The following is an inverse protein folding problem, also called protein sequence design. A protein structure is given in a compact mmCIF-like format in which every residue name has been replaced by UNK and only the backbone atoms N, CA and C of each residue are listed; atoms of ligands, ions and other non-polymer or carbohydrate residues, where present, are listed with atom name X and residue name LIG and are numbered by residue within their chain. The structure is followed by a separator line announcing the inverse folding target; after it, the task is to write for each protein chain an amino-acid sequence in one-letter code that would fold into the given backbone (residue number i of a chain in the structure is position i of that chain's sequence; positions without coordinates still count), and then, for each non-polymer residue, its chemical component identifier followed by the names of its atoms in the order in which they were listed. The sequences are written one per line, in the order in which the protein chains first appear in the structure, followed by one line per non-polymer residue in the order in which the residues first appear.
data_IF_959771865054
#
_entry.id   IF_959771865054
#
_cell.length_a   1.000
_cell.length_b   1.000
_cell.length_c   1.000
_cell.angle_alpha   90.00
_cell.angle_beta   90.00
_cell.angle_gamma   90.00
#
_symmetry.space_group_name_H-M   'P 1'
#
loop_
_entity.id
_entity.type
_entity.pdbx_description
1 polymer ?
#
# COMPACT_ATOMS: atom_id res chain seq x y z
N UNK A 1 -1.16 -53.34 39.96
CA UNK A 1 -1.32 -53.51 38.38
C UNK A 1 -1.93 -52.44 37.96
N UNK A 2 -0.80 -51.45 36.52
CA UNK A 2 -1.85 -50.88 36.19
C UNK A 2 -1.86 -50.78 34.93
N UNK A 3 -3.11 -50.73 34.65
CA UNK A 3 -3.42 -51.17 33.15
C UNK A 3 -3.08 -50.00 32.26
N UNK A 4 -3.21 -50.28 30.99
CA UNK A 4 -1.79 -49.64 30.04
C UNK A 4 -3.59 -48.70 29.25
N UNK A 5 -3.65 -47.46 29.73
CA UNK A 5 -5.07 -47.01 28.93
C UNK A 5 -4.27 -45.89 27.61
N UNK A 6 -3.42 -46.05 26.82
CA UNK A 6 -2.66 -45.67 25.59
C UNK A 6 -3.46 -45.64 24.40
N UNK A 7 -3.04 -44.47 23.35
CA UNK A 7 -3.58 -44.61 22.61
C UNK A 7 -2.35 -44.60 21.54
N UNK A 8 -2.45 -46.00 21.04
CA UNK A 8 -1.37 -46.70 20.10
C UNK A 8 -2.37 -46.66 18.57
N UNK A 9 -0.85 -46.03 17.92
CA UNK A 9 -1.16 -45.35 16.23
C UNK A 9 0.08 -46.12 16.20
N UNK A 10 0.60 -47.19 15.37
CA UNK A 10 1.57 -47.72 14.73
C UNK A 10 1.68 -47.84 13.26
N UNK A 11 2.14 -47.02 12.60
CA UNK A 11 2.92 -47.07 10.89
C UNK A 11 3.83 -47.53 10.59
N UNK A 12 4.32 -48.53 9.41
CA UNK A 12 5.69 -48.34 8.76
C UNK A 12 5.56 -48.37 7.36
N UNK A 13 6.38 -47.78 6.71
CA UNK A 13 6.94 -47.47 5.36
C UNK A 13 6.75 -48.74 4.71
N UNK A 14 6.11 -48.67 3.57
CA UNK A 14 5.82 -50.09 2.23
C UNK A 14 6.98 -50.18 2.11
N UNK A 15 8.32 -50.93 1.91
CA UNK A 15 9.18 -51.39 1.02
C UNK A 15 9.90 -49.93 1.05
N UNK A 16 10.34 -49.22 1.82
CA UNK A 16 11.25 -47.93 2.09
C UNK A 16 10.24 -46.64 1.44
N UNK A 17 9.24 -46.87 0.60
CA UNK A 17 8.65 -45.77 0.03
C UNK A 17 8.13 -44.97 0.75
N UNK A 18 7.88 -43.80 0.06
CA UNK A 18 6.81 -43.04 0.63
C UNK A 18 5.11 -43.03 1.02
N UNK A 19 4.58 -44.72 0.80
CA UNK A 19 3.60 -45.21 1.78
C UNK A 19 3.88 -46.14 2.60
N UNK A 20 2.70 -45.56 3.43
CA UNK A 20 3.16 -46.08 5.04
C UNK A 20 1.29 -47.09 4.78
N UNK A 21 1.78 -48.35 5.84
CA UNK A 21 0.66 -49.01 6.09
C UNK A 21 1.10 -49.00 7.96
N UNK A 22 -0.77 -48.48 8.10
CA UNK A 22 -0.90 -48.78 9.47
C UNK A 22 -0.89 -50.34 10.13
N UNK A 23 -0.20 -50.50 11.18
CA UNK A 23 0.09 -52.12 11.21
C UNK A 23 -0.77 -52.04 13.02
N UNK A 24 -0.92 -51.24 13.68
CA UNK A 24 -1.99 -51.55 14.54
C UNK A 24 -2.70 -49.73 15.21
N UNK A 25 -3.99 -49.62 14.79
CA UNK A 25 -4.79 -48.21 16.05
C UNK A 25 -5.82 -48.82 16.65
N UNK A 26 -5.64 -48.28 18.20
CA UNK A 26 -6.54 -48.23 19.08
C UNK A 26 -7.31 -47.37 19.35
N UNK A 27 -8.45 -46.76 19.17
CA UNK A 27 -9.49 -45.60 18.80
C UNK A 27 -9.98 -45.49 20.04
N UNK A 28 -9.86 -46.61 21.60
CA UNK A 28 -10.17 -46.47 22.69
C UNK A 28 -9.48 -45.41 23.73
N UNK A 29 -10.20 -43.99 23.45
CA UNK A 29 -9.18 -43.21 24.32
C UNK A 29 -10.48 -42.85 25.57
N UNK A 30 -9.78 -43.43 26.78
CA UNK A 30 -11.07 -43.48 28.34
C UNK A 30 -9.89 -42.56 29.22
N UNK A 31 -8.67 -41.97 28.50
CA UNK A 31 -8.16 -41.20 29.86
C UNK A 31 -8.21 -40.42 30.44
N UNK A 32 -8.28 -39.64 31.46
CA UNK A 32 -9.11 -38.96 32.51
C UNK A 32 -8.20 -37.74 32.24
N UNK A 33 -7.39 -37.25 30.92
CA UNK A 33 -7.23 -36.24 30.86
C UNK A 33 -7.63 -34.80 30.49
N UNK A 34 -9.49 -34.52 30.51
CA UNK A 34 -9.95 -33.81 30.09
C UNK A 34 -9.81 -32.17 30.27
N UNK A 35 -9.20 -31.71 31.84
CA UNK A 35 -9.64 -30.46 32.48
C UNK A 35 -8.40 -29.99 32.60
N UNK A 36 -6.95 -30.04 32.51
CA UNK A 36 -5.87 -29.58 33.60
C UNK A 36 -4.48 -29.86 32.79
N UNK A 37 -4.55 -30.28 31.75
CA UNK A 37 -3.03 -30.71 30.80
C UNK A 37 -2.82 -30.23 29.51
N UNK A 38 -4.03 -29.83 28.91
CA UNK A 38 -3.89 -29.87 27.59
C UNK A 38 -4.76 -27.96 27.70
N UNK A 39 -5.25 -27.28 28.25
CA UNK A 39 -5.86 -25.83 28.46
C UNK A 39 -4.72 -25.35 26.99
N UNK A 40 -3.87 -25.33 26.51
CA UNK A 40 -3.17 -24.64 25.47
C UNK A 40 -2.95 -25.43 24.22
N UNK A 41 -3.77 -25.79 23.81
CA UNK A 41 -3.74 -26.24 22.20
C UNK A 41 -2.86 -25.25 21.01
N UNK A 42 -1.64 -25.37 21.42
CA UNK A 42 -0.85 -24.41 20.97
C UNK A 42 -0.36 -25.27 19.57
N UNK A 43 -1.19 -24.44 17.87
CA UNK A 43 -0.50 -25.15 16.92
C UNK A 43 0.83 -24.39 16.57
N UNK A 44 1.25 -25.29 16.00
CA UNK A 44 2.96 -24.55 15.51
C UNK A 44 2.70 -23.92 14.79
N UNK A 45 3.40 -22.91 13.89
CA UNK A 45 3.16 -21.98 12.99
C UNK A 45 3.44 -22.88 11.20
N UNK A 46 3.81 -24.12 11.30
CA UNK A 46 4.24 -24.61 10.29
C UNK A 46 2.81 -25.55 10.18
N UNK A 47 1.89 -25.80 11.25
CA UNK A 47 0.65 -26.26 11.18
C UNK A 47 0.02 -25.38 10.36
N UNK A 48 -0.44 -24.36 10.69
CA UNK A 48 -1.16 -23.19 10.70
C UNK A 48 -0.83 -22.40 9.06
N UNK A 49 0.46 -22.24 8.57
CA UNK A 49 1.16 -22.01 7.11
C UNK A 49 0.67 -23.24 6.14
N UNK A 50 0.85 -24.70 6.93
CA UNK A 50 0.20 -25.52 5.64
C UNK A 50 -1.33 -25.48 5.57
N UNK A 51 -2.12 -25.27 6.37
CA UNK A 51 -3.35 -24.64 6.44
C UNK A 51 -4.00 -23.41 5.74
N UNK A 52 -3.11 -22.76 5.64
CA UNK A 52 -3.28 -21.48 5.22
C UNK A 52 -2.95 -20.97 3.58
N UNK A 53 -1.86 -21.72 2.98
CA UNK A 53 -1.02 -21.68 1.68
C UNK A 53 -2.13 -21.52 0.74
N UNK A 54 -3.02 -22.70 0.53
CA UNK A 54 -3.93 -22.46 -0.56
C UNK A 54 -5.00 -21.11 -0.61
N UNK A 55 -5.77 -20.71 0.92
CA UNK A 55 -5.89 -19.45 0.71
C UNK A 55 -4.74 -18.08 0.55
N UNK A 56 -3.92 -18.32 0.38
CA UNK A 56 -2.87 -17.33 0.11
C UNK A 56 -2.90 -17.33 -1.40
N UNK A 57 -2.81 -18.50 -1.97
CA UNK A 57 -2.24 -18.38 -3.15
C UNK A 57 -2.84 -17.31 -4.19
N UNK A 58 -3.66 -16.58 -3.96
CA UNK A 58 -4.39 -15.92 -5.06
C UNK A 58 -4.03 -14.33 -4.15
N UNK A 59 -3.18 -13.67 -5.01
CA UNK A 59 -2.51 -12.33 -3.75
C UNK A 59 -4.01 -11.16 -3.76
N UNK A 60 -4.93 -11.26 -4.32
CA UNK A 60 -6.09 -10.31 -4.72
C UNK A 60 -6.78 -10.77 -3.85
N UNK A 61 -7.24 -11.51 -2.71
CA UNK A 61 -7.68 -12.25 -1.91
C UNK A 61 -7.06 -11.59 -0.62
N UNK A 62 -7.62 -10.43 0.41
CA UNK A 62 -7.46 -9.83 1.45
C UNK A 62 -7.97 -11.16 2.37
N UNK A 63 -6.95 -11.45 3.15
CA UNK A 63 -7.06 -12.65 4.27
C UNK A 63 -6.13 -12.33 5.37
N UNK A 64 -6.40 -11.61 6.30
CA UNK A 64 -5.64 -11.20 7.44
C UNK A 64 -5.59 -12.20 8.98
N UNK A 65 -4.39 -12.05 9.49
CA UNK A 65 -4.59 -12.50 10.97
C UNK A 65 -5.50 -12.79 11.56
N UNK A 66 -6.67 -11.90 11.64
CA UNK A 66 -7.94 -12.38 12.26
C UNK A 66 -8.66 -13.48 11.60
N UNK A 67 -8.83 -13.14 10.25
CA UNK A 67 -9.21 -14.41 9.61
C UNK A 67 -8.48 -15.73 9.68
N UNK A 68 -7.36 -15.95 9.99
CA UNK A 68 -6.66 -16.95 10.35
C UNK A 68 -7.02 -17.55 11.73
N UNK A 69 -7.28 -16.70 12.64
CA UNK A 69 -7.67 -17.06 13.67
C UNK A 69 -9.17 -17.56 13.22
N UNK A 70 -10.55 -16.75 12.97
CA UNK A 70 -11.31 -17.17 12.93
C UNK A 70 -11.22 -18.76 12.33
N UNK A 71 -10.77 -19.06 11.49
CA UNK A 71 -10.93 -19.90 10.40
C UNK A 71 -10.09 -21.07 11.26
N UNK A 72 -8.87 -20.96 11.45
CA UNK A 72 -7.91 -21.99 12.56
C UNK A 72 -9.61 -22.46 13.96
N UNK A 73 -10.00 -21.52 14.59
CA UNK A 73 -10.83 -22.16 15.37
C UNK A 73 -11.98 -22.37 15.31
N UNK A 74 -12.73 -22.07 13.90
CA UNK A 74 -13.40 -22.77 13.17
C UNK A 74 -13.76 -24.15 12.26
N UNK A 75 -12.51 -24.37 11.17
CA UNK A 75 -12.24 -25.56 10.89
C UNK A 75 -11.97 -26.66 11.42
N UNK A 76 -10.91 -26.17 12.99
CA UNK A 76 -10.32 -26.91 13.51
C UNK A 76 -10.12 -27.08 15.28
N UNK A 77 -11.08 -25.82 15.82
CA UNK A 77 -10.99 -26.15 17.10
C UNK A 77 -9.72 -25.41 17.92
N UNK A 78 -9.03 -24.80 17.31
CA UNK A 78 -7.72 -24.24 17.85
C UNK A 78 -7.78 -22.87 18.16
N UNK A 79 -7.26 -22.43 19.37
CA UNK A 79 -7.20 -20.91 19.59
C UNK A 79 -5.90 -20.63 19.33
N UNK A 80 -5.83 -19.65 18.28
CA UNK A 80 -4.47 -18.95 17.74
C UNK A 80 -4.14 -17.14 18.33
N UNK A 81 -2.90 -17.44 18.59
CA UNK A 81 -2.89 -15.48 19.12
C UNK A 81 -2.65 -15.32 18.16
N UNK A 82 -2.90 -13.99 17.77
CA UNK A 82 -2.48 -12.53 16.43
C UNK A 82 -1.72 -12.86 16.17
N UNK A 83 -0.18 -12.60 17.01
CA UNK A 83 1.35 -13.14 16.43
C UNK A 83 1.91 -14.35 15.86
N UNK A 84 1.16 -15.40 16.25
CA UNK A 84 0.90 -16.65 15.83
C UNK A 84 0.22 -16.65 14.41
N UNK A 85 -0.49 -16.44 14.54
CA UNK A 85 -1.00 -16.20 13.03
C UNK A 85 -0.52 -15.12 11.73
N UNK A 86 0.08 -14.14 12.50
CA UNK A 86 0.69 -13.27 11.42
C UNK A 86 2.00 -13.80 11.19
N UNK A 87 2.85 -14.63 11.98
CA UNK A 87 4.06 -15.39 11.70
C UNK A 87 3.61 -16.44 10.98
N UNK A 88 2.66 -17.29 11.10
CA UNK A 88 2.56 -18.48 10.07
C UNK A 88 2.09 -17.65 8.59
N UNK A 89 0.93 -16.37 8.07
CA UNK A 89 0.93 -15.59 7.16
C UNK A 89 2.20 -15.26 6.17
N UNK A 90 3.18 -14.74 7.09
CA UNK A 90 4.82 -14.47 6.84
C UNK A 90 5.40 -15.76 5.87
N UNK A 91 5.51 -17.26 7.00
CA UNK A 91 6.17 -18.18 6.58
C UNK A 91 5.02 -19.06 5.37
N UNK A 92 4.14 -18.84 5.29
CA UNK A 92 3.26 -18.92 4.04
C UNK A 92 3.07 -18.03 2.82
N UNK A 93 3.43 -16.90 2.78
CA UNK A 93 3.86 -15.92 2.00
C UNK A 93 5.14 -16.19 1.13
N UNK A 94 6.24 -16.39 2.64
CA UNK A 94 7.51 -16.32 1.76
C UNK A 94 7.77 -18.48 1.33
N UNK A 95 7.13 -18.95 1.40
CA UNK A 95 7.01 -20.58 0.65
C UNK A 95 6.47 -19.63 -0.29
N UNK A 96 5.48 -19.53 -0.69
CA UNK A 96 4.61 -19.04 -1.80
C UNK A 96 5.41 -18.08 -2.90
N UNK A 97 5.62 -17.10 -2.60
CA UNK A 97 6.83 -16.01 -3.46
C UNK A 97 8.08 -15.68 -3.07
N UNK A 98 8.63 -16.78 -2.28
CA UNK A 98 10.42 -16.09 -1.85
C UNK A 98 10.36 -14.95 -1.05
N UNK A 99 11.68 -15.20 -0.63
CA UNK A 99 11.74 -13.98 0.67
C UNK A 99 11.84 -13.06 -0.09
N UNK A 100 12.00 -11.78 0.04
CA UNK A 100 11.60 -10.81 -0.38
C UNK A 100 13.40 -10.21 -0.72
N UNK A 101 14.43 -10.69 -0.62
CA UNK A 101 15.66 -10.63 -0.40
C UNK A 101 15.98 -10.88 -2.10
N UNK A 102 15.55 -12.30 -1.91
CA UNK A 102 15.42 -13.22 -3.55
C UNK A 102 15.35 -12.84 -4.46
N UNK A 103 14.43 -11.52 -4.45
CA UNK A 103 13.51 -10.53 -5.03
C UNK A 103 14.48 -9.80 -5.80
N UNK A 104 15.25 -8.75 -4.95
CA UNK A 104 15.76 -8.02 -5.23
C UNK A 104 17.09 -8.43 -5.70
N UNK A 105 17.31 -9.74 -5.06
CA UNK A 105 19.09 -10.11 -6.21
C UNK A 105 18.25 -10.66 -8.23
N UNK A 106 17.43 -10.34 -8.37
CA UNK A 106 16.42 -10.84 -9.81
C UNK A 106 16.47 -9.36 -10.59
N UNK A 107 16.58 -7.80 -9.65
CA UNK A 107 16.65 -6.75 -10.21
C UNK A 107 17.74 -6.96 -11.24
N UNK A 108 18.94 -7.42 -10.93
CA UNK A 108 19.82 -6.90 -11.63
C UNK A 108 19.97 -7.27 -13.28
N UNK A 109 19.37 -8.64 -13.36
CA UNK A 109 19.32 -8.80 -15.19
C UNK A 109 18.28 -8.24 -15.18
N UNK A 110 16.83 -7.85 -14.72
CA UNK A 110 15.68 -7.31 -14.97
C UNK A 110 15.78 -5.57 -15.35
N UNK A 111 16.95 -4.93 -14.52
CA UNK A 111 16.93 -3.58 -14.88
C UNK A 111 17.91 -3.87 -16.06
N UNK A 112 18.94 -4.68 -16.39
CA UNK A 112 19.72 -4.70 -17.32
C UNK A 112 18.93 -5.00 -19.02
N UNK A 113 18.03 -5.60 -18.46
CA UNK A 113 16.70 -5.81 -19.79
C UNK A 113 15.77 -4.58 -19.96
N UNK A 114 15.75 -4.00 -19.26
CA UNK A 114 15.39 -2.78 -18.88
C UNK A 114 16.37 -1.27 -19.91
N UNK A 115 17.10 -1.60 -18.96
CA UNK A 115 17.97 -0.45 -19.70
C UNK A 115 18.47 -0.59 -21.23
N UNK A 116 18.49 -1.95 -21.61
CA UNK A 116 19.33 -2.29 -22.86
C UNK A 116 17.64 -2.01 -24.01
N UNK A 117 16.21 -1.54 -23.69
CA UNK A 117 15.38 -1.12 -24.29
C UNK A 117 14.44 -0.20 -23.91
N UNK A 118 14.89 0.30 -22.74
CA UNK A 118 14.46 2.06 -22.41
C UNK A 118 15.60 2.21 -21.03
N UNK A 119 15.87 3.08 -21.23
CA UNK A 119 17.17 4.00 -20.11
C UNK A 119 16.63 4.13 -19.37
N UNK A 120 17.30 3.93 -18.47
CA UNK A 120 17.19 4.54 -16.98
C UNK A 120 15.50 4.28 -16.07
N UNK A 121 14.90 3.50 -15.68
CA UNK A 121 13.72 3.34 -14.80
C UNK A 121 13.16 2.21 -13.69
N UNK A 122 12.65 2.41 -12.77
CA UNK A 122 12.31 1.70 -11.40
C UNK A 122 11.40 2.21 -11.09
N UNK A 123 10.60 2.08 -9.86
CA UNK A 123 8.95 1.94 -9.91
C UNK A 123 8.88 3.66 -8.17
N UNK A 124 7.99 4.50 -9.09
CA UNK A 124 7.13 5.37 -7.79
C UNK A 124 6.91 6.18 -8.94
N UNK A 125 5.02 6.66 -9.07
CA UNK A 125 4.55 6.93 -10.31
C UNK A 125 4.60 8.82 -10.01
N UNK A 126 4.67 9.60 -11.14
CA UNK A 126 4.57 10.54 -11.58
C UNK A 126 3.46 10.22 -12.45
N UNK A 127 2.00 10.43 -12.34
CA UNK A 127 1.14 10.84 -13.92
C UNK A 127 0.55 12.19 -14.26
N UNK A 128 0.59 12.33 -15.51
CA UNK A 128 -0.36 13.16 -15.69
C UNK A 128 -1.69 12.96 -16.89
N UNK A 129 -2.34 14.02 -17.32
CA UNK A 129 -3.12 13.71 -18.12
C UNK A 129 -2.78 13.97 -19.48
N UNK A 130 -3.28 13.24 -20.87
CA UNK A 130 -3.46 13.13 -21.99
C UNK A 130 -4.71 14.39 -22.31
N UNK A 131 -3.98 14.90 -23.69
CA UNK A 131 -4.99 15.83 -24.59
C UNK A 131 -6.60 15.64 -24.46
N UNK A 132 -6.94 13.91 -24.23
CA UNK A 132 -8.18 13.42 -23.84
C UNK A 132 -8.48 12.94 -22.03
N UNK A 133 -7.67 13.55 -21.54
CA UNK A 133 -8.15 13.03 -20.18
C UNK A 133 -7.37 11.82 -19.80
N UNK A 134 -6.84 10.86 -20.21
CA UNK A 134 -7.21 9.63 -20.00
C UNK A 134 -5.15 9.98 -19.19
N UNK A 135 -5.91 8.82 -17.52
CA UNK A 135 -3.86 9.27 -16.56
C UNK A 135 -3.12 8.11 -18.06
N UNK A 136 -2.08 9.10 -17.70
CA UNK A 136 -0.60 8.56 -18.38
C UNK A 136 0.36 8.62 -17.36
N UNK A 137 0.68 7.41 -16.71
CA UNK A 137 2.47 7.50 -15.79
C UNK A 137 3.55 7.95 -17.02
N UNK A 138 3.94 9.04 -16.29
CA UNK A 138 5.71 9.68 -17.12
C UNK A 138 6.62 8.95 -16.84
N UNK A 139 6.94 8.68 -15.51
CA UNK A 139 7.85 8.01 -14.81
C UNK A 139 7.81 7.36 -13.69
N UNK A 140 8.38 6.11 -13.47
CA UNK A 140 8.43 5.24 -12.27
C UNK A 140 9.58 5.27 -11.50
N UNK A 141 9.96 5.60 -10.33
CA UNK A 141 11.30 5.28 -9.48
C UNK A 141 11.61 4.38 -8.29
N UNK A 142 12.25 3.26 -7.76
CA UNK A 142 12.00 2.19 -6.85
C UNK A 142 13.00 3.01 -5.49
N UNK A 143 12.35 3.42 -4.79
CA UNK A 143 12.99 3.90 -3.17
C UNK A 143 13.13 2.72 -2.46
N UNK A 144 14.20 2.67 -1.84
CA UNK A 144 14.14 1.54 -0.68
C UNK A 144 13.24 1.96 0.61
N UNK A 145 13.45 3.61 0.92
CA UNK A 145 12.15 4.45 2.02
C UNK A 145 11.82 5.55 1.58
N UNK A 146 11.02 6.29 2.15
CA UNK A 146 10.68 7.49 2.61
C UNK A 146 11.64 8.89 3.08
N UNK A 147 12.58 9.15 2.44
CA UNK A 147 13.84 10.00 3.22
C UNK A 147 14.30 10.50 2.14
N UNK A 148 14.98 11.89 2.64
CA UNK A 148 15.74 12.64 1.70
C UNK A 148 16.61 12.64 0.50
N UNK A 149 17.28 11.96 0.73
CA UNK A 149 18.31 10.92 -0.33
C UNK A 149 17.20 10.40 -1.20
N UNK A 150 16.69 9.59 -1.28
CA UNK A 150 15.61 8.99 -2.24
C UNK A 150 14.41 9.96 -2.72
N UNK A 151 13.64 10.80 -1.99
CA UNK A 151 13.37 11.85 -2.63
C UNK A 151 13.93 13.00 -3.96
N UNK A 152 15.29 13.27 -3.04
CA UNK A 152 16.26 14.06 -3.87
C UNK A 152 16.28 13.22 -5.00
N UNK A 153 16.91 12.08 -5.43
CA UNK A 153 17.58 11.29 -6.23
C UNK A 153 16.13 11.67 -7.40
N UNK A 154 14.98 10.86 -6.55
CA UNK A 154 13.83 10.79 -7.76
C UNK A 154 13.74 11.87 -8.58
N UNK A 155 13.31 13.33 -7.91
CA UNK A 155 13.27 14.24 -8.85
C UNK A 155 14.28 14.97 -9.37
N UNK A 156 15.29 14.50 -9.11
CA UNK A 156 16.61 14.91 -10.18
C UNK A 156 16.89 13.90 -11.23
N UNK A 157 16.54 12.38 -11.07
CA UNK A 157 16.33 11.95 -12.35
C UNK A 157 15.03 11.82 -13.68
N UNK A 158 14.13 12.43 -12.44
CA UNK A 158 12.41 13.02 -13.61
C UNK A 158 13.00 14.19 -13.86
N UNK A 159 13.94 15.27 -13.76
CA UNK A 159 14.29 16.38 -14.21
C UNK A 159 15.21 16.07 -15.64
N UNK A 160 16.00 14.82 -15.07
CA UNK A 160 17.33 14.68 -16.46
C UNK A 160 16.61 14.01 -17.47
N UNK A 161 15.32 12.80 -17.48
CA UNK A 161 14.64 12.55 -18.20
C UNK A 161 13.66 13.52 -19.00
N UNK A 162 13.19 14.71 -18.66
CA UNK A 162 12.07 14.70 -18.81
C UNK A 162 11.87 16.50 -19.03
N UNK A 163 13.43 16.86 -18.54
CA UNK A 163 13.43 18.54 -18.24
C UNK A 163 12.66 19.29 -17.69
N UNK A 164 12.37 20.88 -17.91
CA UNK A 164 11.52 21.99 -17.17
C UNK A 164 10.58 22.22 -18.65
N UNK A 165 9.30 21.64 -18.59
CA UNK A 165 8.58 21.85 -20.09
C UNK A 165 8.03 23.43 -19.20
N UNK A 166 7.50 24.02 -20.46
CA UNK A 166 6.63 25.44 -20.13
C UNK A 166 5.30 25.19 -19.74
N UNK A 167 5.35 26.18 -19.12
CA UNK A 167 3.71 25.76 -18.24
C UNK A 167 3.65 24.95 -17.15
N UNK A 168 4.33 23.81 -17.03
CA UNK A 168 4.46 22.59 -16.30
C UNK A 168 4.03 22.83 -14.52
N UNK A 169 3.73 22.54 -14.18
CA UNK A 169 3.07 22.44 -12.24
C UNK A 169 3.30 20.73 -11.68
N UNK A 170 3.77 20.98 -10.28
CA UNK A 170 3.72 19.71 -10.05
C UNK A 170 2.61 20.26 -8.57
N UNK A 171 1.33 19.52 -8.58
CA UNK A 171 0.56 19.10 -7.20
C UNK A 171 0.70 17.74 -6.57
N UNK A 172 0.68 17.88 -5.42
CA UNK A 172 0.95 16.83 -4.29
C UNK A 172 0.17 17.19 -2.85
N UNK A 173 0.18 15.79 -1.81
CA UNK A 173 0.05 16.34 -0.35
C UNK A 173 1.19 17.11 -0.33
N UNK A 174 0.35 18.09 0.95
CA UNK A 174 1.03 19.11 1.22
C UNK A 174 2.36 18.47 2.61
N UNK A 175 3.43 17.48 1.98
CA UNK A 175 4.52 17.05 3.21
C UNK A 175 5.50 18.05 2.87
N UNK A 176 5.77 18.69 3.75
CA UNK A 176 6.95 19.37 4.11
C UNK A 176 8.10 18.50 3.37
N UNK A 177 8.85 17.55 3.32
CA UNK A 177 9.99 16.63 2.15
C UNK A 177 9.30 16.69 1.12
N UNK A 178 8.79 16.80 0.01
CA UNK A 178 8.08 16.63 -1.01
C UNK A 178 8.30 18.31 -1.74
N UNK A 179 7.29 19.07 -0.96
CA UNK A 179 7.86 20.69 -1.01
C UNK A 179 9.27 20.75 -1.07
N UNK A 180 9.98 20.49 0.03
CA UNK A 180 11.41 20.65 -0.28
C UNK A 180 12.21 20.17 -0.80
N UNK A 181 11.80 18.87 -1.95
CA UNK A 181 12.77 18.55 -3.00
C UNK A 181 12.29 19.22 -3.94
N UNK A 182 10.76 19.08 -4.59
CA UNK A 182 10.55 20.14 -5.55
C UNK A 182 10.74 21.29 -5.46
N UNK A 183 11.22 22.26 -4.64
CA UNK A 183 11.96 23.79 -5.27
C UNK A 183 13.58 23.26 -5.26
N UNK A 184 14.06 22.69 -4.23
CA UNK A 184 15.44 22.43 -4.46
C UNK A 184 15.58 21.91 -6.22
N UNK A 185 15.09 20.92 -6.65
CA UNK A 185 15.72 20.63 -8.22
C UNK A 185 14.69 21.44 -9.04
N UNK A 186 13.63 21.60 -8.69
CA UNK A 186 12.73 22.57 -9.91
C UNK A 186 12.64 24.29 -9.07
N UNK A 187 13.76 25.31 -9.92
CA UNK A 187 13.39 26.05 -8.99
C UNK A 187 12.34 27.33 -9.69
N UNK A 188 12.11 26.61 -10.80
CA UNK A 188 11.01 27.45 -11.56
C UNK A 188 9.42 27.32 -11.82
N UNK A 189 9.37 26.04 -11.28
CA UNK A 189 8.20 25.05 -11.30
C UNK A 189 6.82 25.58 -9.88
N UNK A 190 6.20 25.81 -9.99
CA UNK A 190 5.50 25.79 -9.32
C UNK A 190 4.96 24.38 -8.94
N UNK A 191 4.92 24.55 -7.02
CA UNK A 191 4.33 23.11 -6.16
C UNK A 191 2.84 24.04 -5.99
N UNK A 192 1.66 23.09 -5.60
CA UNK A 192 0.61 23.21 -5.12
C UNK A 192 0.27 22.18 -4.48
N UNK A 193 -0.42 22.45 -3.33
CA UNK A 193 -0.90 21.36 -2.54
C UNK A 193 -1.97 20.61 -3.20
N UNK A 194 -2.26 19.53 -2.71
CA UNK A 194 -4.02 18.60 -3.24
C UNK A 194 -4.72 19.38 -2.35
N UNK A 195 -6.12 19.85 -2.75
CA UNK A 195 -6.82 20.50 -2.77
C UNK A 195 -7.54 19.89 -1.44
N UNK A 196 -7.67 18.38 -1.91
CA UNK A 196 -8.01 17.13 -0.96
C UNK A 196 -7.21 16.57 0.54
N UNK A 197 -6.18 16.96 0.01
CA UNK A 197 -5.07 16.96 1.52
C UNK A 197 -5.06 18.16 2.15
N UNK A 198 -5.25 19.27 1.46
CA UNK A 198 -5.22 20.52 2.40
C UNK A 198 -7.20 20.34 3.07
N UNK A 199 -8.03 19.84 2.69
CA UNK A 199 -8.88 19.37 3.28
C UNK A 199 -9.04 18.92 4.53
N UNK A 200 -8.28 17.22 4.14
CA UNK A 200 -8.08 16.30 5.10
C UNK A 200 -7.58 17.09 6.27
N UNK A 201 -6.52 17.88 5.92
CA UNK A 201 -5.77 18.43 7.30
C UNK A 201 -6.77 19.56 8.08
N UNK A 202 -8.06 20.56 7.21
CA UNK A 202 -8.29 21.28 8.01
C UNK A 202 -9.62 20.44 8.59
N UNK A 203 -10.22 19.11 8.00
CA UNK A 203 -11.37 18.21 8.87
C UNK A 203 -10.58 17.82 9.95
N UNK A 204 -9.30 17.06 10.15
CA UNK A 204 -8.21 16.80 11.33
C UNK A 204 -8.19 17.91 12.33
N UNK A 205 -8.34 19.04 12.07
CA UNK A 205 -7.67 20.40 12.69
C UNK A 205 -9.01 20.65 13.73
N UNK A 206 -10.30 21.11 12.73
CA UNK A 206 -11.18 22.33 13.24
C UNK A 206 -12.56 21.09 13.36
N UNK A 207 -12.37 20.43 14.26
CA UNK A 207 -14.26 19.72 14.44
C UNK A 207 -15.15 20.68 14.57
N UNK A 208 -15.97 21.18 13.25
CA UNK A 208 -16.91 21.89 13.61
C UNK A 208 -17.49 21.73 12.37
N UNK A 209 -18.91 21.88 12.19
CA UNK A 209 -19.60 21.76 10.86
C UNK A 209 -19.18 21.04 9.53
N UNK A 210 -18.26 20.22 9.74
CA UNK A 210 -17.71 19.73 8.42
C UNK A 210 -18.21 19.52 6.93
N UNK A 211 -19.42 19.22 7.15
CA UNK A 211 -20.03 19.12 5.88
C UNK A 211 -20.36 20.66 5.09
N UNK A 212 -21.09 21.33 5.56
CA UNK A 212 -21.06 22.65 5.45
C UNK A 212 -19.80 23.71 5.03
N UNK A 213 -18.63 23.02 5.48
CA UNK A 213 -17.35 23.39 5.43
C UNK A 213 -16.84 23.20 4.32
N UNK A 214 -17.01 22.25 3.92
CA UNK A 214 -16.54 21.38 2.78
C UNK A 214 -17.16 22.01 1.45
N UNK A 215 -18.49 21.82 1.28
CA UNK A 215 -19.05 22.47 0.22
C UNK A 215 -18.55 24.05 0.05
N UNK A 216 -18.47 24.83 0.59
CA UNK A 216 -17.50 26.01 0.36
C UNK A 216 -16.37 25.89 0.41
N UNK A 217 -15.33 25.49 1.16
CA UNK A 217 -13.92 24.69 0.72
C UNK A 217 -14.06 24.73 -0.38
N UNK A 218 -14.11 23.89 -1.26
CA UNK A 218 -14.17 23.10 -2.68
C UNK A 218 -14.64 23.93 -3.80
N UNK A 219 -15.53 24.62 -3.48
CA UNK A 219 -16.29 25.90 -4.25
C UNK A 219 -15.49 26.79 -4.01
N UNK A 220 -14.55 27.09 -2.80
CA UNK A 220 -14.17 28.41 -3.22
C UNK A 220 -12.29 28.39 -3.51
N UNK A 221 -11.38 26.78 -3.28
CA UNK A 221 -10.41 26.97 -3.76
C UNK A 221 -10.90 26.43 -5.60
N UNK A 222 -11.67 26.12 -6.12
CA UNK A 222 -11.97 26.36 -7.62
C UNK A 222 -12.32 27.27 -8.38
N UNK A 223 -12.83 28.55 -7.30
CA UNK A 223 -13.44 29.54 -7.93
C UNK A 223 -12.78 30.58 -9.10
N UNK A 224 -13.35 30.94 -9.63
CA UNK A 224 -12.40 31.86 -11.16
C UNK A 224 -12.57 33.13 -10.37
N UNK A 225 -13.28 33.93 -10.10
CA UNK A 225 -13.18 35.67 -9.58
C UNK A 225 -12.81 35.64 -8.05
N UNK A 226 -12.64 36.90 -8.23
CA UNK A 226 -12.20 37.17 -6.46
C UNK A 226 -13.28 37.37 -5.67
N UNK A 227 -14.21 38.25 -6.24
CA UNK A 227 -16.15 38.17 -6.00
C UNK A 227 -16.92 37.13 -5.12
N UNK A 228 -16.34 35.75 -6.24
CA UNK A 228 -16.85 34.02 -5.56
C UNK A 228 -15.93 33.87 -4.19
N UNK A 229 -14.82 34.26 -4.59
CA UNK A 229 -13.77 33.49 -3.47
C UNK A 229 -13.85 34.52 -1.92
N UNK A 230 -14.27 35.72 -2.08
CA UNK A 230 -14.58 36.33 -1.04
C UNK A 230 -15.75 35.94 -0.10
N UNK A 231 -16.82 36.12 -1.51
CA UNK A 231 -18.24 35.80 -0.82
C UNK A 231 -18.31 34.69 0.17
N UNK A 232 -17.33 33.69 -0.43
CA UNK A 232 -17.25 32.11 0.22
C UNK A 232 -16.15 32.12 1.42
N UNK A 233 -15.48 33.20 1.25
CA UNK A 233 -14.53 33.39 2.76
C UNK A 233 -15.17 34.34 3.69
N UNK A 234 -15.99 34.87 3.04
CA UNK A 234 -16.94 35.13 4.63
C UNK A 234 -17.46 34.40 5.33
N UNK A 235 -17.84 33.41 4.80
CA UNK A 235 -18.85 32.27 5.43
C UNK A 235 -17.70 31.15 6.09
N UNK A 236 -16.37 31.45 6.31
CA UNK A 236 -15.44 30.41 6.91
C UNK A 236 -14.95 30.88 8.44
N UNK A 237 -14.64 30.12 9.70
CA UNK A 237 -14.28 30.38 10.57
C UNK A 237 -13.18 30.90 10.61
N UNK A 238 -12.54 31.91 11.09
CA UNK A 238 -11.67 32.86 11.69
C UNK A 238 -9.64 32.00 11.39
N UNK A 239 -10.63 30.94 12.57
CA UNK A 239 -9.55 29.96 12.38
C UNK A 239 -8.85 29.11 11.64
N UNK A 240 -9.75 29.15 10.24
CA UNK A 240 -10.10 28.41 9.06
C UNK A 240 -8.86 29.58 8.02
N UNK A 241 -9.80 30.21 7.89
CA UNK A 241 -8.77 31.84 7.28
C UNK A 241 -7.55 31.98 7.72
N UNK A 242 -7.37 32.21 8.87
CA UNK A 242 -5.71 32.01 9.91
C UNK A 242 -4.91 30.90 9.10
N UNK A 243 -5.76 30.07 8.77
CA UNK A 243 -4.86 28.29 8.40
C UNK A 243 -5.12 28.14 7.05
N UNK A 244 -5.74 28.81 5.79
CA UNK A 244 -5.72 29.03 4.94
C UNK A 244 -4.58 29.80 3.91
N UNK A 245 -4.49 31.07 4.66
CA UNK A 245 -3.59 32.15 4.37
C UNK A 245 -2.28 31.54 5.27
N UNK A 246 -2.11 30.92 5.91
CA UNK A 246 -0.62 29.89 6.28
C UNK A 246 -0.67 28.95 5.36
N UNK A 247 -1.45 29.00 4.78
CA UNK A 247 -0.94 27.94 3.30
C UNK A 247 -0.50 28.47 2.00
N UNK A 248 -0.85 29.56 1.71
CA UNK A 248 -0.49 30.28 0.56
C UNK A 248 -1.67 30.45 -0.52
N UNK A 249 -2.46 31.57 -0.76
CA UNK A 249 -3.39 31.26 -1.51
C UNK A 249 -3.31 30.81 -2.68
N UNK A 250 -2.39 30.89 -3.64
CA UNK A 250 -1.40 30.67 -4.31
C UNK A 250 -0.98 29.43 -4.96
N UNK A 251 -0.46 28.49 -3.49
CA UNK A 251 -0.48 27.38 -3.46
C UNK A 251 -1.67 26.20 -3.63
N UNK A 252 -2.68 26.47 -3.57
CA UNK A 252 -4.02 25.79 -3.23
C UNK A 252 -5.39 26.51 -4.43
N UNK A 253 -5.43 27.97 -4.51
CA UNK A 253 -6.94 28.17 -5.00
C UNK A 253 -6.73 28.44 -6.25
N UNK A 254 -7.50 27.96 -7.14
CA UNK A 254 -7.72 28.40 -8.66
C UNK A 254 -7.18 30.40 -9.17
N UNK A 255 -7.68 31.22 -8.45
CA UNK A 255 -7.57 32.31 -8.82
C UNK A 255 -6.40 32.96 -8.70
N UNK A 256 -5.37 32.08 -8.13
CA UNK A 256 -4.26 32.81 -7.31
C UNK A 256 -3.24 31.90 -7.75
N UNK A 257 -3.40 30.87 -8.82
CA UNK A 257 -2.40 30.23 -9.69
C UNK A 257 -1.74 30.78 -10.76
N UNK A 258 -0.64 30.95 -10.96
CA UNK A 258 0.27 31.49 -11.73
C UNK A 258 0.41 30.80 -12.87
N UNK A 259 0.36 29.54 -13.12
CA UNK A 259 -0.11 28.92 -14.30
C UNK A 259 -0.88 28.09 -14.66
N UNK A 260 -1.24 27.53 -15.61
CA UNK A 260 -2.39 27.43 -16.06
C UNK A 260 -2.83 25.26 -15.58
N UNK A 261 -2.52 25.21 -14.56
CA UNK A 261 -3.23 24.14 -13.96
C UNK A 261 -4.51 23.38 -14.45
N UNK A 262 -5.43 23.71 -14.98
CA UNK A 262 -6.49 22.74 -16.11
C UNK A 262 -7.16 22.66 -14.97
N UNK A 263 -7.84 21.46 -15.09
CA UNK A 263 -8.15 20.65 -14.34
C UNK A 263 -7.52 19.73 -12.81
N UNK A 264 -5.99 19.86 -12.84
CA UNK A 264 -5.49 19.19 -11.88
C UNK A 264 -5.45 19.70 -10.72
N UNK A 265 -6.09 19.95 -9.91
CA UNK A 265 -6.05 20.43 -8.68
C UNK A 265 -5.83 19.25 -7.00
N UNK A 266 -5.63 17.71 -7.32
CA UNK A 266 -5.77 16.76 -6.50
C UNK A 266 -4.68 15.55 -7.30
N UNK A 267 -4.45 15.17 -6.25
CA UNK A 267 -3.90 13.36 -6.39
C UNK A 267 -4.43 12.83 -6.21
N UNK A 268 -5.76 12.81 -6.48
CA UNK A 268 -6.91 11.37 -6.82
C UNK A 268 -6.32 10.62 -7.97
N UNK A 269 -5.08 10.82 -8.77
CA UNK A 269 -4.82 9.99 -9.78
C UNK A 269 -3.97 9.03 -8.99
N UNK A 270 -2.69 9.58 -8.43
CA UNK A 270 -2.01 8.83 -7.46
C UNK A 270 -2.72 7.99 -6.31
N UNK A 271 -3.52 8.11 -5.76
CA UNK A 271 -4.34 8.05 -4.84
C UNK A 271 -5.01 6.90 -5.48
N UNK A 272 -5.98 7.07 -6.46
CA UNK A 272 -6.23 5.71 -7.03
C UNK A 272 -5.60 4.36 -7.59
N UNK A 273 -4.09 4.84 -8.36
CA UNK A 273 -3.31 4.12 -8.54
C UNK A 273 -2.82 3.24 -7.24
N UNK A 274 -2.45 4.58 -6.54
CA UNK A 274 -1.58 3.40 -4.94
C UNK A 274 -2.75 2.54 -4.38
N UNK A 275 -4.34 2.76 -4.52
CA UNK A 275 -5.07 2.05 -3.89
C UNK A 275 -5.48 0.55 -4.98
N UNK A 276 -5.13 0.53 -6.36
CA UNK A 276 -5.01 -0.53 -7.66
C UNK A 276 -3.97 -1.19 -7.01
N UNK A 277 -2.78 -0.67 -6.63
CA UNK A 277 -1.76 -1.70 -6.68
C UNK A 277 -1.58 -2.02 -5.09
N UNK A 278 -2.36 -1.92 -4.53
CA UNK A 278 -2.40 -2.63 -2.45
C UNK A 278 -1.69 -4.06 -3.08
N UNK A 279 -2.68 -4.65 -3.33
CA UNK A 279 -2.41 -6.35 -3.08
C UNK A 279 -1.36 -6.52 -4.08
N UNK A 280 -0.88 -5.63 -5.59
CA UNK A 280 0.07 -6.35 -6.17
C UNK A 280 1.42 -5.78 -5.45
N UNK A 281 1.52 -4.91 -3.95
CA UNK A 281 2.39 -4.87 -3.24
C UNK A 281 2.91 -5.92 -2.15
N UNK A 282 2.16 -6.99 -2.04
CA UNK A 282 2.31 -8.39 -1.65
C UNK A 282 3.36 -9.43 -2.24
N UNK A 283 3.30 -9.02 -3.91
CA UNK A 283 4.33 -9.65 -4.30
C UNK A 283 5.78 -9.39 -4.72
N UNK A 284 6.49 -10.26 -4.97
CA UNK A 284 8.33 -9.62 -5.65
C UNK A 284 8.03 -9.09 -6.70
N UNK A 285 9.39 -8.38 -6.19
CA UNK A 285 9.45 -6.85 -6.99
C UNK A 285 9.22 -7.16 -8.85
N UNK A 286 9.72 -8.35 -9.47
CA UNK A 286 9.24 -8.71 -10.57
C UNK A 286 8.02 -8.73 -10.51
N UNK A 287 7.31 -9.47 -10.04
CA UNK A 287 5.76 -9.70 -10.43
C UNK A 287 5.10 -8.39 -10.12
N UNK A 288 5.49 -7.75 -9.05
CA UNK A 288 4.40 -6.31 -8.80
C UNK A 288 5.13 -5.29 -10.19
N UNK A 289 6.29 -5.05 -10.47
CA UNK A 289 6.42 -4.97 -11.85
C UNK A 289 5.23 -5.11 -13.18
N UNK A 290 5.21 -6.22 -13.53
CA UNK A 290 4.56 -6.96 -14.23
C UNK A 290 3.10 -6.51 -14.19
N UNK A 291 2.52 -6.13 -12.60
CA UNK A 291 1.09 -6.24 -11.93
C UNK A 291 0.89 -4.67 -12.80
N UNK A 292 1.72 -3.83 -12.91
CA UNK A 292 2.05 -2.35 -13.45
C UNK A 292 2.07 -2.03 -14.32
N UNK A 293 3.20 -3.21 -15.08
CA UNK A 293 2.83 -3.31 -16.81
C UNK A 293 1.93 -3.68 -17.31
N UNK A 294 0.61 -4.11 -16.44
CA UNK A 294 -0.65 -4.74 -16.91
C UNK A 294 -1.54 -3.66 -16.88
N UNK A 295 -1.79 -2.39 -16.25
CA UNK A 295 -2.38 -1.68 -15.48
C UNK A 295 -2.29 -0.42 -16.67
N UNK A 296 -1.01 -0.08 -17.16
CA UNK A 296 -0.51 1.10 -17.79
C UNK A 296 -0.24 0.70 -19.67
N UNK A 297 -0.01 -0.88 -19.25
CA UNK A 297 0.29 -0.95 -20.86
C UNK A 297 -1.16 -1.22 -21.80
N UNK A 298 -0.57 -1.29 -23.06
CA UNK A 298 -1.72 -0.98 -24.01
C UNK A 298 -1.71 -2.12 -25.46
#
# INVERSE_FOLDING_TARGET
MSEDYELRFKASSINKSKMFKVREFNDKHTCPLKDKVYEQRQASISVIDGMIRSKLTNHKRKYTPNDIIYDAKSDFGVDVSYMLAWRAKKKAMNFLRGEPADSYNKLQGYLYTMDMKYLGSHIRMVSTLDGACHILPLVYGVINSENDVAWSWFFEQFKEAHGEMENMCIVSDRNENIIKYVSRVYQTVPHFACIWHLWNNIYKKFKKSHSKLSEIYFSMAKAYTQAEFDSLMEKVDIRVKEYLELAGYENWARLYAHVNRGWTMTSNIDESINAALVSARELPIYDFLEEVRKMFGR
#
